data_IF_560355529376
#
_entry.id   IF_560355529376
#
_cell.length_a   1.000
_cell.length_b   1.000
_cell.length_c   1.000
_cell.angle_alpha   90.00
_cell.angle_beta   90.00
_cell.angle_gamma   90.00
#
_symmetry.space_group_name_H-M   'P 1'
#
loop_
_entity.id
_entity.type
_entity.pdbx_description
1 polymer ?
#
# COMPACT_ATOMS: atom_id res chain seq x y z
N UNK A 1 -35.25 36.64 2.69
CA UNK A 1 -35.22 35.19 2.70
C UNK A 1 -33.73 35.00 3.30
N UNK A 2 -33.71 34.27 4.19
CA UNK A 2 -32.49 33.67 4.95
C UNK A 2 -32.68 32.44 4.40
N UNK A 3 -31.78 31.68 3.71
CA UNK A 3 -31.54 30.12 3.38
C UNK A 3 -30.61 29.70 4.44
N UNK A 4 -31.90 28.66 5.43
CA UNK A 4 -31.44 27.91 6.60
C UNK A 4 -30.77 27.18 5.77
N UNK A 5 -29.34 26.92 6.28
CA UNK A 5 -28.61 26.19 5.66
C UNK A 5 -28.80 24.57 6.27
N UNK A 6 -29.34 23.81 6.09
CA UNK A 6 -30.22 22.29 5.94
C UNK A 6 -28.50 21.76 6.97
N UNK A 7 -28.50 22.18 8.43
CA UNK A 7 -27.91 20.80 9.43
C UNK A 7 -27.25 20.03 8.85
N UNK A 8 -26.32 19.15 7.69
CA UNK A 8 -25.94 18.18 7.90
C UNK A 8 -26.25 16.78 9.08
N UNK A 9 -26.76 15.53 8.52
CA UNK A 9 -27.18 14.84 10.19
C UNK A 9 -25.80 14.13 10.25
N UNK A 10 -25.37 13.55 11.22
CA UNK A 10 -24.58 12.53 11.74
C UNK A 10 -25.57 11.05 11.68
N UNK A 11 -24.83 10.32 11.02
CA UNK A 11 -25.82 9.03 10.98
C UNK A 11 -25.82 8.29 12.29
N UNK A 12 -25.07 8.52 12.66
CA UNK A 12 -25.01 7.72 14.38
C UNK A 12 -25.17 9.14 15.50
N UNK A 13 -26.26 8.47 16.26
CA UNK A 13 -26.46 8.71 17.41
C UNK A 13 -25.21 9.02 18.41
N UNK A 14 -25.00 10.43 18.92
CA UNK A 14 -23.77 10.64 19.73
C UNK A 14 -24.26 11.31 21.11
N UNK A 15 -24.10 10.84 22.34
CA UNK A 15 -24.43 11.56 23.15
C UNK A 15 -23.97 12.83 23.61
N UNK A 16 -24.66 13.57 24.84
CA UNK A 16 -24.66 14.87 24.86
C UNK A 16 -23.21 15.46 25.38
N UNK A 17 -22.35 13.75 25.90
CA UNK A 17 -21.27 14.36 26.61
C UNK A 17 -20.21 14.11 25.41
N UNK A 18 -20.72 13.20 24.12
CA UNK A 18 -19.74 12.99 23.11
C UNK A 18 -20.05 14.62 22.23
N UNK A 19 -20.89 14.68 22.01
CA UNK A 19 -21.24 16.16 21.98
C UNK A 19 -20.77 17.51 22.16
N UNK A 20 -20.21 17.63 23.75
CA UNK A 20 -19.52 18.36 23.92
C UNK A 20 -18.19 18.44 23.79
N UNK A 21 -17.15 17.00 23.76
CA UNK A 21 -16.02 16.57 23.17
C UNK A 21 -15.96 17.55 22.08
N UNK A 22 -16.59 17.49 21.24
CA UNK A 22 -16.86 17.63 19.81
C UNK A 22 -16.67 19.77 19.69
N UNK A 23 -17.66 20.11 20.00
CA UNK A 23 -17.65 21.74 20.03
C UNK A 23 -16.48 21.60 21.14
N UNK A 24 -15.74 21.53 22.02
CA UNK A 24 -14.80 22.24 22.92
C UNK A 24 -13.77 22.05 21.84
N UNK A 25 -12.99 20.60 21.27
CA UNK A 25 -12.22 20.27 20.61
C UNK A 25 -12.24 21.34 19.52
N UNK A 26 -13.38 21.75 18.93
CA UNK A 26 -13.15 22.66 17.63
C UNK A 26 -12.90 23.79 18.56
N UNK A 27 -13.71 24.51 19.48
CA UNK A 27 -13.13 25.92 20.19
C UNK A 27 -11.85 25.94 20.33
N UNK A 28 -10.78 25.08 21.00
CA UNK A 28 -9.55 25.00 21.06
C UNK A 28 -8.36 24.60 19.61
N UNK A 29 -9.17 24.74 18.82
CA UNK A 29 -8.53 24.55 17.36
C UNK A 29 -9.16 25.40 16.35
N UNK A 30 -9.65 26.29 16.92
CA UNK A 30 -10.28 26.62 15.29
C UNK A 30 -10.02 27.95 14.60
N UNK A 31 -8.61 28.33 15.35
CA UNK A 31 -7.89 29.10 14.98
C UNK A 31 -6.22 28.83 14.33
N UNK A 32 -6.49 27.65 14.65
CA UNK A 32 -5.17 26.73 14.04
C UNK A 32 -5.54 25.99 12.89
N UNK A 33 -6.95 25.65 12.73
CA UNK A 33 -6.78 25.22 11.09
C UNK A 33 -6.97 26.00 10.30
N UNK A 34 -6.68 25.18 8.66
CA UNK A 34 -6.67 26.07 7.60
C UNK A 34 -8.49 25.99 7.40
N UNK A 35 -8.76 26.88 6.53
CA UNK A 35 -9.99 27.54 5.91
C UNK A 35 -10.20 26.35 4.59
N UNK A 36 -8.94 25.66 4.12
CA UNK A 36 -9.35 24.53 3.59
C UNK A 36 -9.56 23.29 4.57
N UNK A 37 -9.30 23.29 5.64
CA UNK A 37 -9.81 22.25 6.58
C UNK A 37 -11.44 22.09 6.93
N UNK A 38 -12.01 23.73 6.98
CA UNK A 38 -12.85 24.04 7.75
C UNK A 38 -14.13 23.55 6.29
N UNK A 39 -13.83 23.67 5.21
CA UNK A 39 -14.80 22.96 4.24
C UNK A 39 -15.38 21.22 4.62
N UNK A 40 -14.63 20.52 5.63
CA UNK A 40 -14.73 19.55 5.84
C UNK A 40 -15.84 19.49 7.43
N UNK A 41 -16.81 19.42 7.28
CA UNK A 41 -17.81 20.14 8.31
C UNK A 41 -17.99 18.88 9.29
N UNK A 42 -17.38 17.62 8.83
CA UNK A 42 -17.01 16.31 9.95
C UNK A 42 -15.97 16.16 10.73
N UNK A 43 -15.12 17.09 10.27
CA UNK A 43 -13.25 17.15 10.59
C UNK A 43 -13.13 17.07 12.25
N UNK A 44 -13.69 17.95 13.29
CA UNK A 44 -13.90 17.82 14.63
C UNK A 44 -14.41 16.25 14.90
N UNK A 45 -15.68 16.25 14.81
CA UNK A 45 -16.40 14.74 14.79
C UNK A 45 -15.33 13.62 14.79
N UNK A 46 -14.45 13.78 13.59
CA UNK A 46 -13.72 12.87 13.19
C UNK A 46 -12.64 12.38 13.78
N UNK A 47 -11.96 13.48 14.26
CA UNK A 47 -11.15 13.25 15.01
C UNK A 47 -11.23 12.97 17.10
N UNK A 48 -12.40 13.62 16.57
CA UNK A 48 -13.09 12.92 18.49
C UNK A 48 -13.07 11.74 18.39
N UNK A 49 -14.22 10.90 17.72
CA UNK A 49 -14.41 9.45 17.31
C UNK A 49 -13.40 9.11 17.23
N UNK A 50 -12.29 8.99 16.28
CA UNK A 50 -11.00 8.36 16.69
C UNK A 50 -9.93 8.37 17.83
N UNK A 51 -10.00 8.97 18.67
CA UNK A 51 -10.13 8.82 20.10
C UNK A 51 -11.06 8.49 21.07
N UNK A 52 -12.39 8.24 20.90
CA UNK A 52 -13.08 7.64 21.56
C UNK A 52 -13.50 9.08 22.37
N UNK A 53 -13.91 9.75 22.16
CA UNK A 53 -13.98 11.71 22.56
C UNK A 53 -13.59 11.80 23.31
N UNK A 54 -11.89 11.03 23.73
CA UNK A 54 -11.36 11.86 24.59
C UNK A 54 -10.21 13.12 24.06
N UNK A 55 -10.66 13.38 24.83
CA UNK A 55 -10.53 15.29 24.13
C UNK A 55 -9.15 15.83 24.02
N UNK A 56 -7.95 15.33 25.28
CA UNK A 56 -6.48 15.64 25.23
C UNK A 56 -5.75 14.88 24.08
N UNK A 57 -6.63 13.52 23.58
CA UNK A 57 -5.83 12.57 22.47
C UNK A 57 -6.70 13.28 21.35
N UNK A 58 -7.48 13.37 21.05
CA UNK A 58 -8.52 13.78 19.59
C UNK A 58 -7.02 15.63 19.61
N UNK A 59 -7.35 16.42 21.02
CA UNK A 59 -6.63 17.67 20.45
C UNK A 59 -4.81 17.26 19.91
N UNK A 60 -4.45 16.52 20.71
CA UNK A 60 -3.11 15.70 20.22
C UNK A 60 -2.85 15.31 18.86
N UNK A 61 -4.38 13.98 18.22
CA UNK A 61 -4.08 13.73 16.85
C UNK A 61 -4.19 15.05 16.05
N UNK A 62 -5.12 15.89 16.19
CA UNK A 62 -5.60 16.90 15.43
C UNK A 62 -4.35 18.11 15.30
N UNK A 63 -3.60 18.42 16.08
CA UNK A 63 -2.86 19.44 16.05
C UNK A 63 -1.30 18.69 15.32
N UNK A 64 -1.37 17.33 15.57
CA UNK A 64 -0.38 16.67 14.55
C UNK A 64 -0.66 16.45 12.81
N UNK A 65 -1.80 16.53 12.75
CA UNK A 65 -2.85 16.42 11.32
C UNK A 65 -2.54 17.98 10.80
N UNK A 66 -2.81 19.05 11.50
CA UNK A 66 -2.47 20.66 11.27
C UNK A 66 -0.72 20.68 10.77
N UNK A 67 0.13 20.26 11.93
CA UNK A 67 1.55 20.35 10.88
C UNK A 67 1.79 19.56 9.83
N UNK A 68 1.31 18.38 10.06
CA UNK A 68 1.48 17.16 8.59
C UNK A 68 0.76 18.08 6.94
N UNK A 69 -0.20 18.74 7.42
CA UNK A 69 -0.87 19.43 6.01
C UNK A 69 -0.11 20.61 5.46
N UNK A 70 0.69 21.16 6.99
CA UNK A 70 1.57 22.46 6.63
C UNK A 70 2.77 21.75 5.37
N UNK A 71 3.68 21.13 6.73
CA UNK A 71 4.60 20.44 6.29
C UNK A 71 4.31 20.14 4.96
N UNK A 72 3.85 19.11 4.29
CA UNK A 72 3.59 18.36 2.68
C UNK A 72 2.97 19.57 1.79
N UNK A 73 2.19 20.71 2.51
CA UNK A 73 1.59 21.38 1.39
C UNK A 73 0.48 20.52 1.35
N UNK A 74 -0.32 19.87 1.58
CA UNK A 74 -1.46 19.17 1.28
C UNK A 74 -2.58 20.22 0.54
N UNK A 75 -3.22 21.11 1.45
CA UNK A 75 -3.68 21.98 1.41
C UNK A 75 -3.98 22.64 -0.32
N UNK A 76 -2.69 22.89 -0.91
CA UNK A 76 -2.47 23.38 -2.58
C UNK A 76 -2.17 21.81 -3.13
N UNK A 77 -1.84 20.92 -2.72
CA UNK A 77 -1.19 19.61 -3.77
C UNK A 77 -2.38 19.44 -5.28
N UNK A 78 -3.46 20.19 -4.49
CA UNK A 78 -4.32 19.55 -6.31
C UNK A 78 -4.30 20.72 -7.19
N UNK A 79 -3.66 21.85 -6.89
CA UNK A 79 -3.59 23.26 -7.84
C UNK A 79 -1.30 23.36 -7.83
N UNK A 80 -1.25 22.83 -7.06
CA UNK A 80 0.43 22.99 -7.30
C UNK A 80 1.15 22.05 -7.81
N UNK A 81 0.77 20.78 -7.15
CA UNK A 81 1.41 19.51 -7.45
C UNK A 81 0.72 18.75 -8.81
N UNK A 82 1.35 18.79 -10.27
CA UNK A 82 1.53 18.18 -11.40
C UNK A 82 2.23 16.41 -10.85
N UNK A 83 1.18 15.10 -10.73
CA UNK A 83 1.62 13.53 -10.76
C UNK A 83 2.57 13.91 -12.40
N UNK A 84 3.42 13.07 -11.78
CA UNK A 84 4.12 12.35 -13.17
C UNK A 84 3.29 11.49 -13.86
N UNK A 85 3.33 11.83 -15.05
CA UNK A 85 2.54 10.66 -16.65
C UNK A 85 2.64 9.12 -16.15
N UNK A 86 3.89 8.70 -15.78
CA UNK A 86 4.01 7.08 -14.84
C UNK A 86 3.31 7.03 -13.79
N UNK A 87 2.75 8.09 -12.91
CA UNK A 87 2.11 7.69 -11.87
C UNK A 87 0.51 7.56 -12.68
N UNK A 88 0.19 8.39 -13.17
CA UNK A 88 -0.85 8.42 -13.76
C UNK A 88 -1.83 6.98 -14.31
N UNK A 89 -0.50 6.42 -15.03
CA UNK A 89 -1.12 5.69 -16.24
C UNK A 89 -0.38 4.42 -15.45
N UNK A 90 0.30 4.05 -14.93
CA UNK A 90 0.80 2.52 -14.12
C UNK A 90 0.55 2.46 -12.47
N UNK A 91 -0.01 3.31 -11.77
CA UNK A 91 -0.27 3.20 -10.30
C UNK A 91 -1.79 2.92 -10.77
N UNK A 92 -2.38 1.75 -10.27
CA UNK A 92 -3.68 1.34 -10.58
C UNK A 92 -4.50 1.61 -9.42
N UNK A 93 -5.15 2.88 -9.60
CA UNK A 93 -5.74 3.47 -8.42
C UNK A 93 -7.03 4.33 -9.21
N UNK A 94 -7.95 3.65 -8.81
CA UNK A 94 -9.41 4.19 -9.90
C UNK A 94 -10.62 4.74 -9.14
N UNK A 95 -11.19 5.45 -9.04
CA UNK A 95 -12.66 6.07 -8.61
C UNK A 95 -13.89 5.40 -9.42
N UNK A 96 -14.00 4.22 -8.44
CA UNK A 96 -15.36 3.00 -9.37
C UNK A 96 -16.80 3.91 -9.32
N UNK A 97 -17.44 4.20 -8.78
CA UNK A 97 -18.77 4.81 -8.08
C UNK A 97 -18.97 5.05 -6.32
N UNK A 98 -20.04 5.54 -6.17
CA UNK A 98 -20.53 5.29 -5.10
C UNK A 98 -21.54 4.19 -4.88
N UNK A 99 -21.43 3.59 -3.36
CA UNK A 99 -22.40 2.89 -2.89
C UNK A 99 -23.73 3.25 -2.75
N UNK A 100 -24.38 2.45 -2.57
CA UNK A 100 -25.69 2.51 -1.92
C UNK A 100 -26.53 3.92 -0.28
N UNK A 101 -25.28 3.77 0.53
CA UNK A 101 -25.10 5.14 1.23
C UNK A 101 -24.77 5.94 0.79
N UNK A 102 -23.55 6.16 -0.26
CA UNK A 102 -22.84 7.34 -0.66
C UNK A 102 -21.50 7.30 -0.17
N UNK A 103 -21.02 6.20 -0.10
CA UNK A 103 -19.80 5.86 0.01
C UNK A 103 -18.84 5.73 -1.14
N UNK A 104 -17.77 6.24 -1.13
CA UNK A 104 -16.80 6.70 -2.38
C UNK A 104 -16.22 5.18 -2.22
N UNK A 105 -16.32 4.02 -3.48
CA UNK A 105 -15.36 2.94 -3.95
C UNK A 105 -14.42 3.10 -4.91
N UNK A 106 -13.58 2.51 -4.44
CA UNK A 106 -12.11 2.74 -4.86
C UNK A 106 -11.53 1.25 -5.01
N UNK A 107 -11.04 1.29 -6.64
CA UNK A 107 -10.58 -0.37 -6.90
C UNK A 107 -9.00 -0.12 -7.46
N UNK A 108 -8.29 -0.74 -6.76
CA UNK A 108 -6.99 -1.12 -6.80
C UNK A 108 -6.16 -2.26 -7.17
N UNK A 109 -5.78 -2.43 -8.39
CA UNK A 109 -5.04 -3.75 -9.25
C UNK A 109 -3.67 -4.16 -8.71
N UNK A 110 -3.05 -4.11 -7.33
CA UNK A 110 -2.29 -4.75 -6.84
C UNK A 110 -1.34 -5.72 -7.77
N UNK A 111 -2.65 -6.96 -7.51
CA UNK A 111 -1.83 -8.12 -8.21
C UNK A 111 -1.29 -7.86 -10.03
N UNK A 112 -2.15 -7.26 -10.67
CA UNK A 112 -1.39 -6.64 -11.93
C UNK A 112 -0.27 -5.46 -12.38
N UNK A 113 0.12 -4.84 -11.16
CA UNK A 113 0.76 -3.51 -10.96
C UNK A 113 1.72 -3.89 -10.95
N UNK A 114 2.94 -3.17 -12.18
CA UNK A 114 4.62 -3.54 -12.32
C UNK A 114 5.36 -2.73 -11.05
N UNK A 115 5.12 -3.45 -10.03
CA UNK A 115 5.76 -2.85 -9.12
C UNK A 115 7.04 -2.38 -9.23
N UNK A 116 8.07 -3.14 -9.28
CA UNK A 116 9.17 -2.98 -10.20
C UNK A 116 9.40 -1.80 -10.80
N UNK A 117 8.87 -1.88 -12.17
CA UNK A 117 8.55 -0.42 -13.14
C UNK A 117 8.17 0.43 -12.53
N UNK A 118 7.36 0.61 -11.53
CA UNK A 118 6.80 1.73 -11.15
C UNK A 118 7.77 2.54 -10.04
N UNK A 119 8.94 1.33 -9.50
CA UNK A 119 10.31 2.13 -8.04
C UNK A 119 11.04 2.36 -8.74
N UNK A 120 11.20 1.81 -10.59
CA UNK A 120 12.50 2.14 -11.08
C UNK A 120 12.13 3.20 -11.89
N UNK A 121 10.98 3.84 -11.95
CA UNK A 121 10.53 4.88 -12.89
C UNK A 121 10.28 6.10 -11.66
N UNK A 122 10.14 5.90 -10.69
CA UNK A 122 9.59 7.39 -9.54
C UNK A 122 10.63 7.26 -8.80
N UNK A 123 11.06 8.05 -7.85
CA UNK A 123 11.22 7.99 -6.35
C UNK A 123 10.20 7.83 -5.30
N UNK A 124 10.26 7.51 -4.38
CA UNK A 124 9.42 6.94 -3.73
C UNK A 124 8.36 8.10 -3.43
N UNK A 125 8.63 9.65 -2.64
CA UNK A 125 7.92 10.35 -1.95
C UNK A 125 7.05 10.76 -3.41
N UNK A 126 7.17 10.36 -4.67
CA UNK A 126 6.10 10.90 -6.05
C UNK A 126 5.35 10.24 -6.10
N UNK A 127 5.64 8.89 -5.37
CA UNK A 127 4.16 8.10 -5.59
C UNK A 127 3.58 7.98 -3.96
N UNK A 128 4.33 8.69 -2.93
CA UNK A 128 3.11 9.01 -2.28
C UNK A 128 2.42 10.38 -2.43
N UNK A 129 3.16 11.43 -2.97
CA UNK A 129 2.35 12.78 -3.49
C UNK A 129 1.24 12.30 -4.02
N UNK A 130 1.16 11.15 -5.11
CA UNK A 130 0.37 10.65 -6.01
C UNK A 130 -0.72 10.23 -5.52
N UNK A 131 -0.75 9.20 -4.26
CA UNK A 131 -1.74 8.88 -3.18
C UNK A 131 -2.57 9.61 -2.66
N UNK A 132 -1.44 11.09 -2.06
CA UNK A 132 -2.11 11.95 -1.58
C UNK A 132 -2.65 12.97 -2.35
N UNK A 133 -2.33 12.64 -3.60
CA UNK A 133 -3.42 13.61 -4.55
C UNK A 133 -5.08 13.02 -4.71
N UNK A 134 -4.52 11.47 -4.80
CA UNK A 134 -5.57 10.76 -5.10
C UNK A 134 -6.68 10.85 -3.74
N UNK A 135 -5.97 11.17 -2.18
CA UNK A 135 -6.91 10.80 -1.38
C UNK A 135 -7.88 12.48 -1.57
N UNK A 136 -7.02 13.30 -1.53
CA UNK A 136 -7.68 14.31 -1.84
C UNK A 136 -8.71 15.11 -2.63
N UNK A 137 -8.68 14.13 -3.98
CA UNK A 137 -9.41 14.33 -5.01
C UNK A 137 -10.72 13.32 -4.54
N UNK A 138 -10.62 12.47 -3.39
CA UNK A 138 -11.51 11.36 -2.66
C UNK A 138 -12.18 12.18 -1.90
N UNK A 139 -11.90 13.19 -1.24
CA UNK A 139 -12.08 14.05 0.07
C UNK A 139 -13.22 15.19 -0.91
N UNK A 140 -12.29 15.48 -1.74
CA UNK A 140 -13.44 16.70 -2.58
C UNK A 140 -14.62 15.73 -3.04
N UNK A 141 -14.25 14.46 -3.75
CA UNK A 141 -15.86 13.71 -4.05
C UNK A 141 -17.12 13.71 -3.07
N UNK A 142 -16.26 13.14 -1.74
CA UNK A 142 -17.02 12.50 -0.64
C UNK A 142 -17.90 14.32 -0.48
N UNK A 143 -17.44 15.11 -0.26
CA UNK A 143 -17.52 16.44 0.50
C UNK A 143 -18.98 17.01 -0.73
N UNK A 144 -18.68 17.21 -2.23
CA UNK A 144 -19.81 17.13 -3.41
C UNK A 144 -20.78 16.08 -2.91
N UNK A 145 -20.87 14.53 -2.54
CA UNK A 145 -21.69 13.77 -2.40
C UNK A 145 -22.16 13.86 -1.17
N UNK A 146 -21.91 14.70 0.04
CA UNK A 146 -22.78 14.66 1.53
C UNK A 146 -23.34 16.06 0.78
N UNK A 147 -22.83 17.47 -0.09
CA UNK A 147 -23.70 17.94 -0.37
C UNK A 147 -24.82 17.68 -0.50
N UNK A 148 -24.98 16.60 -1.65
CA UNK A 148 -26.12 16.27 -2.43
C UNK A 148 -26.78 15.58 -1.60
N UNK A 149 -27.03 14.23 -0.84
CA UNK A 149 -27.41 13.55 0.21
C UNK A 149 -27.81 14.22 1.53
N UNK A 150 -27.44 15.29 2.20
CA UNK A 150 -27.35 15.66 3.39
C UNK A 150 -26.91 14.84 4.36
N UNK A 151 -25.93 13.67 3.98
CA UNK A 151 -25.22 13.08 5.56
C UNK A 151 -23.48 13.45 5.30
N UNK A 152 -23.66 13.71 6.71
CA UNK A 152 -22.27 14.46 7.47
C UNK A 152 -21.31 13.21 7.09
N UNK A 153 -21.22 12.10 7.18
CA UNK A 153 -20.37 10.98 7.32
C UNK A 153 -19.86 10.75 5.64
N UNK A 154 -18.97 11.03 5.58
CA UNK A 154 -18.46 10.46 4.11
C UNK A 154 -17.22 9.75 4.40
N UNK A 155 -17.50 7.61 3.85
CA UNK A 155 -16.40 7.32 3.94
C UNK A 155 -16.26 6.74 2.75
N UNK A 156 -15.22 5.48 2.69
CA UNK A 156 -14.69 4.63 1.42
C UNK A 156 -14.78 3.38 1.55
N UNK A 157 -14.82 2.67 0.77
CA UNK A 157 -14.56 1.43 0.38
C UNK A 157 -13.52 1.26 -0.21
N UNK A 158 -12.28 0.17 -0.51
CA UNK A 158 -11.22 0.39 -0.53
C UNK A 158 -11.52 -1.30 -1.04
N UNK A 159 -11.58 -1.31 -2.46
CA UNK A 159 -10.69 -2.88 -2.67
C UNK A 159 -9.70 -3.37 -2.97
N UNK A 160 -9.02 -3.87 -2.96
CA UNK A 160 -7.59 -4.46 -3.29
C UNK A 160 -7.72 -5.71 -4.00
N UNK A 161 -7.25 -5.92 -5.17
CA UNK A 161 -7.44 -7.00 -6.09
C UNK A 161 -5.85 -7.53 -5.93
N UNK A 162 -5.83 -8.90 -5.79
CA UNK A 162 -3.92 -9.35 -5.85
C UNK A 162 -4.51 -10.20 -6.89
N UNK A 163 -4.83 -10.62 -7.46
CA UNK A 163 -4.90 -11.29 -9.13
C UNK A 163 -3.39 -11.21 -9.76
N UNK A 164 -2.60 -12.18 -9.80
CA UNK A 164 -1.39 -12.30 -10.74
C UNK A 164 0.06 -11.69 -9.46
N UNK A 165 -0.54 -11.53 -8.06
CA UNK A 165 0.59 -10.76 -6.86
C UNK A 165 1.56 -12.25 -6.64
N UNK A 166 2.98 -11.98 -7.39
CA UNK A 166 3.98 -12.08 -6.96
C UNK A 166 4.82 -12.38 -5.88
N UNK A 167 5.53 -13.37 -5.66
CA UNK A 167 6.40 -13.20 -4.74
C UNK A 167 7.27 -11.77 -4.64
N UNK A 168 8.33 -12.07 -5.99
CA UNK A 168 8.84 -10.59 -6.03
C UNK A 168 7.99 -9.14 -5.66
N UNK A 169 6.98 -9.69 -5.58
CA UNK A 169 6.04 -8.36 -5.22
C UNK A 169 6.00 -8.15 -3.80
N UNK A 170 5.84 -9.25 -3.31
CA UNK A 170 5.59 -9.06 -2.01
C UNK A 170 6.47 -9.47 -1.35
N UNK A 171 7.74 -9.10 -1.78
CA UNK A 171 8.94 -9.06 -1.09
C UNK A 171 9.82 -7.46 -1.29
N UNK A 172 9.18 -7.50 -2.14
CA UNK A 172 10.08 -5.92 -2.48
C UNK A 172 9.88 -4.83 -1.72
N UNK A 173 11.10 -4.88 -0.81
CA UNK A 173 11.49 -3.76 0.11
C UNK A 173 10.86 -2.32 -0.09
N UNK A 174 11.02 -1.79 -0.93
CA UNK A 174 10.76 -0.09 -1.11
C UNK A 174 8.80 -0.35 -1.43
N UNK A 175 8.46 -1.23 -1.96
CA UNK A 175 7.05 -1.10 -1.84
C UNK A 175 6.19 -1.50 -0.48
N UNK A 176 7.20 -2.43 0.11
CA UNK A 176 6.52 -3.17 1.51
C UNK A 176 6.51 -1.47 2.29
N UNK A 177 7.84 -1.13 2.21
CA UNK A 177 8.15 0.16 3.62
C UNK A 177 7.50 1.29 2.93
N UNK A 178 7.02 1.51 1.63
CA UNK A 178 5.51 2.53 1.16
C UNK A 178 4.26 1.96 1.39
N UNK A 179 3.87 0.53 1.80
CA UNK A 179 2.50 0.84 1.96
C UNK A 179 2.43 0.95 3.70
N UNK A 180 3.69 0.73 4.23
CA UNK A 180 3.72 1.15 5.82
C UNK A 180 3.52 2.29 5.78
N UNK A 181 4.69 2.95 5.35
CA UNK A 181 4.01 4.58 5.39
C UNK A 181 2.81 4.90 4.72
N UNK A 182 2.07 4.62 3.92
CA UNK A 182 1.48 5.09 3.41
C UNK A 182 -0.06 4.73 4.47
N UNK A 183 0.08 3.89 5.12
CA UNK A 183 -0.79 3.29 5.94
C UNK A 183 -0.65 3.78 7.18
N UNK A 184 0.56 4.01 8.07
CA UNK A 184 0.76 5.42 9.17
C UNK A 184 0.49 6.31 9.04
N UNK A 185 0.35 7.21 7.57
CA UNK A 185 -0.07 8.33 7.15
C UNK A 185 -1.32 8.48 7.24
N UNK A 186 -2.22 7.45 6.77
CA UNK A 186 -3.51 7.55 6.50
C UNK A 186 -4.08 7.25 7.91
N UNK A 187 -4.18 6.51 9.12
CA UNK A 187 -4.65 6.20 10.09
C UNK A 187 -3.85 7.73 10.90
N UNK A 188 -3.27 8.50 10.57
CA UNK A 188 -2.95 9.50 11.48
C UNK A 188 -3.86 10.92 11.04
N UNK A 189 -4.13 10.74 9.91
CA UNK A 189 -4.42 12.38 8.88
C UNK A 189 -5.99 11.87 8.22
N UNK A 190 -6.57 10.84 8.10
CA UNK A 190 -7.69 10.62 7.51
C UNK A 190 -8.48 9.37 8.19
N UNK A 191 -8.99 9.90 9.57
CA UNK A 191 -9.68 8.77 10.75
C UNK A 191 -11.21 9.19 10.33
N UNK A 192 -11.76 7.87 10.39
CA UNK A 192 -13.11 7.38 10.01
C UNK A 192 -13.39 7.72 8.94
N UNK A 193 -12.36 7.79 8.05
CA UNK A 193 -12.81 7.76 6.51
C UNK A 193 -13.37 6.07 5.83
N UNK A 194 -12.86 5.26 6.49
CA UNK A 194 -12.95 4.22 5.81
C UNK A 194 -13.96 3.15 6.91
N UNK A 195 -14.82 2.94 5.99
CA UNK A 195 -16.62 1.83 5.98
C UNK A 195 -15.94 0.65 5.77
N UNK A 196 -15.20 -0.17 4.82
CA UNK A 196 -14.57 -0.93 4.06
C UNK A 196 -13.75 -1.46 3.56
N UNK A 197 -12.72 -2.48 4.20
CA UNK A 197 -11.54 -2.89 2.91
C UNK A 197 -11.68 -4.19 2.42
N UNK A 198 -11.66 -4.43 1.01
CA UNK A 198 -12.18 -5.70 0.63
C UNK A 198 -11.01 -6.23 0.09
N UNK A 199 -10.39 -7.08 0.36
CA UNK A 199 -9.04 -8.01 0.02
C UNK A 199 -9.70 -9.39 -1.17
N UNK A 200 -9.29 -9.23 -2.33
CA UNK A 200 -9.65 -10.04 -3.20
C UNK A 200 -8.71 -11.01 -4.11
N UNK A 201 -8.70 -12.16 -4.31
CA UNK A 201 -7.84 -12.73 -5.04
C UNK A 201 -6.52 -13.13 -4.51
N UNK A 202 -6.82 -13.14 -2.88
CA UNK A 202 -6.06 -13.39 -1.99
C UNK A 202 -4.97 -14.67 -2.44
N UNK A 203 -3.74 -15.01 -2.40
CA UNK A 203 -2.81 -15.66 -2.16
C UNK A 203 -1.87 -16.23 -1.11
N UNK A 204 -1.00 -16.98 -1.10
CA UNK A 204 0.08 -16.97 0.35
C UNK A 204 1.34 -16.00 0.00
N UNK A 205 0.99 -15.71 -1.16
CA UNK A 205 2.05 -13.87 -1.35
C UNK A 205 1.70 -12.77 -0.89
N UNK A 206 0.17 -13.18 -1.01
CA UNK A 206 -0.74 -11.49 -0.14
C UNK A 206 -0.07 -11.95 0.83
N UNK A 207 -0.07 -12.85 2.19
CA UNK A 207 -0.35 -13.65 3.47
C UNK A 207 1.13 -13.00 3.65
N UNK A 208 2.27 -13.29 2.72
CA UNK A 208 3.15 -12.79 3.17
C UNK A 208 3.93 -11.10 3.21
N UNK A 209 3.38 -10.62 2.23
CA UNK A 209 3.18 -8.77 2.65
C UNK A 209 2.61 -8.37 3.57
N UNK A 210 1.25 -9.25 3.44
CA UNK A 210 0.36 -8.56 4.64
C UNK A 210 0.80 -8.35 5.92
N UNK A 211 1.56 -9.91 6.54
CA UNK A 211 2.39 -9.91 7.81
C UNK A 211 3.33 -8.72 8.37
N UNK A 212 3.60 -8.49 7.22
CA UNK A 212 4.54 -7.09 7.77
C UNK A 212 3.65 -6.00 7.99
N UNK A 213 2.76 -5.22 6.78
CA UNK A 213 1.99 -4.36 6.80
C UNK A 213 0.96 -4.13 7.95
N UNK A 214 0.82 -5.41 8.01
CA UNK A 214 -0.19 -5.62 9.84
C UNK A 214 0.34 -5.00 11.01
N UNK A 215 1.40 -5.04 10.87
CA UNK A 215 2.09 -4.90 12.59
C UNK A 215 2.11 -3.44 12.97
N UNK A 216 1.66 -2.82 11.73
CA UNK A 216 1.49 -1.28 11.99
C UNK A 216 0.30 -0.86 11.81
N UNK A 217 -0.67 -1.33 11.49
CA UNK A 217 -2.41 -1.45 11.61
C UNK A 217 -2.93 -0.88 12.52
N UNK A 218 -3.68 -0.15 12.73
CA UNK A 218 -4.70 -0.15 13.94
C UNK A 218 -5.77 -1.09 14.22
N UNK A 219 -5.80 -2.29 15.30
CA UNK A 219 -6.70 -3.40 15.36
C UNK A 219 -8.66 -2.50 14.74
N UNK A 220 -8.85 -1.73 14.87
CA UNK A 220 -9.91 -0.95 14.54
C UNK A 220 -10.01 -1.14 13.02
N UNK A 221 -8.90 -0.79 12.24
CA UNK A 221 -8.62 -0.90 10.89
C UNK A 221 -8.82 -2.25 10.67
N UNK A 222 -8.35 -2.80 11.28
CA UNK A 222 -8.04 -4.88 10.96
C UNK A 222 -9.38 -5.45 10.95
N UNK A 223 -10.63 -4.64 11.92
CA UNK A 223 -11.98 -5.20 12.20
C UNK A 223 -12.53 -4.72 10.55
N UNK A 224 -12.05 -3.88 9.79
CA UNK A 224 -12.81 -3.25 8.62
C UNK A 224 -12.44 -4.60 7.46
N UNK A 225 -11.39 -4.71 7.60
CA UNK A 225 -11.12 -5.87 6.85
C UNK A 225 -11.38 -7.08 5.79
N UNK A 226 -12.22 -7.83 4.99
CA UNK A 226 -12.42 -8.60 4.65
C UNK A 226 -11.59 -9.26 3.52
N UNK A 227 -10.87 -10.76 3.63
CA UNK A 227 -10.54 -11.20 2.61
C UNK A 227 -11.28 -12.12 1.86
N UNK A 228 -10.79 -12.56 0.74
CA UNK A 228 -11.16 -13.29 -0.10
C UNK A 228 -10.61 -13.96 -1.07
N UNK A 229 -10.58 -15.23 -1.33
CA UNK A 229 -9.86 -16.14 -2.34
C UNK A 229 -10.14 -15.54 -3.87
N UNK A 230 -10.63 -16.11 -4.66
CA UNK A 230 -11.23 -16.26 -6.05
C UNK A 230 -12.53 -15.94 -6.57
N UNK A 231 -13.52 -16.57 -5.45
CA UNK A 231 -14.38 -16.44 -4.76
C UNK A 231 -15.73 -15.62 -3.91
N UNK A 232 -16.59 -15.42 -4.22
CA UNK A 232 -17.24 -15.39 -2.65
C UNK A 232 -17.50 -13.86 -2.36
N UNK A 233 -16.44 -12.93 -3.31
CA UNK A 233 -16.12 -11.63 -2.91
C UNK A 233 -17.34 -10.81 -3.46
N UNK A 234 -18.03 -11.21 -4.84
CA UNK A 234 -19.06 -10.27 -6.00
C UNK A 234 -20.29 -10.21 -4.73
N UNK A 235 -20.63 -11.19 -4.43
CA UNK A 235 -22.19 -11.21 -3.04
C UNK A 235 -21.83 -10.00 -1.85
N UNK A 236 -20.15 -10.01 -1.67
CA UNK A 236 -19.73 -8.98 -0.54
C UNK A 236 -20.05 -7.45 -1.16
N UNK A 237 -19.60 -7.77 -2.01
CA UNK A 237 -19.98 -6.18 -2.79
C UNK A 237 -20.77 -5.51 -3.44
N UNK A 238 -21.73 -6.63 -3.96
CA UNK A 238 -23.13 -6.36 -4.12
C UNK A 238 -23.98 -5.72 -2.83
N UNK A 239 -23.90 -6.69 -1.95
CA UNK A 239 -24.40 -6.03 -0.67
C UNK A 239 -24.21 -4.80 -0.58
N UNK A 240 -23.65 -4.17 -0.91
CA UNK A 240 -23.14 -2.50 -0.34
C UNK A 240 -23.22 -1.77 -1.90
N UNK A 241 -23.00 -2.42 -3.07
CA UNK A 241 -23.24 -1.39 -4.22
C UNK A 241 -24.29 -1.76 -4.95
N UNK A 242 -24.32 -1.30 -6.02
CA UNK A 242 -25.67 -1.10 -7.28
C UNK A 242 -24.91 -2.31 -8.09
N UNK A 243 -25.79 -3.21 -8.38
CA UNK A 243 -25.13 -4.16 -9.78
C UNK A 243 -24.89 -3.26 -11.41
N UNK A 244 -25.41 -2.23 -11.34
CA UNK A 244 -25.58 -1.45 -12.23
C UNK A 244 -24.12 -0.28 -12.26
N UNK A 245 -23.86 -0.15 -10.99
CA UNK A 245 -22.93 0.69 -10.57
C UNK A 245 -21.54 0.14 -10.47
N UNK A 246 -21.15 -1.56 -10.39
CA UNK A 246 -20.30 -2.21 -10.36
C UNK A 246 -19.59 -2.95 -11.39
N UNK A 247 -18.69 -2.81 -12.03
CA UNK A 247 -17.87 -3.45 -12.82
C UNK A 247 -18.45 -4.51 -13.14
N UNK A 248 -18.59 -5.00 -14.56
CA UNK A 248 -18.88 -5.94 -14.74
C UNK A 248 -17.71 -7.20 -14.09
N UNK A 249 -16.40 -7.19 -14.10
CA UNK A 249 -15.56 -7.71 -13.67
C UNK A 249 -15.61 -7.80 -12.45
N UNK A 250 -15.91 -7.34 -11.87
CA UNK A 250 -15.95 -7.53 -10.26
C UNK A 250 -17.96 -7.73 -10.05
N UNK A 251 -17.98 -8.62 -10.82
CA UNK A 251 -19.88 -8.96 -10.18
C UNK A 251 -20.82 -8.20 -10.49
N UNK A 252 -20.67 -6.75 -11.05
CA UNK A 252 -22.01 -6.15 -11.61
C UNK A 252 -22.07 -6.15 -12.85
N UNK A 253 -22.92 -5.20 -13.38
CA UNK A 253 -23.53 -5.30 -14.76
C UNK A 253 -22.89 -3.95 -15.63
N UNK A 254 -21.88 -2.99 -14.98
CA UNK A 254 -21.29 -2.05 -15.75
C UNK A 254 -20.31 -2.49 -16.41
N UNK A 255 -19.85 -1.37 -17.66
CA UNK A 255 -19.25 -1.64 -18.55
C UNK A 255 -18.36 -0.64 -18.91
N UNK A 256 -17.60 -0.38 -19.63
CA UNK A 256 -17.05 0.89 -19.90
C UNK A 256 -18.09 1.26 -21.23
N UNK A 257 -17.46 2.19 -22.17
CA UNK A 257 -18.11 3.03 -22.91
C UNK A 257 -18.17 2.43 -24.41
N UNK A 258 -17.50 1.46 -24.30
CA UNK A 258 -17.52 0.03 -26.02
C UNK A 258 -17.90 -1.13 -25.44
N UNK A 259 -18.58 -1.28 -24.32
CA UNK A 259 -19.03 -2.21 -24.05
C UNK A 259 -17.89 -2.90 -22.83
N UNK A 260 -16.87 -2.33 -23.45
CA UNK A 260 -15.90 -3.42 -22.44
C UNK A 260 -16.07 -3.54 -20.98
N UNK A 261 -16.01 -4.88 -20.89
CA UNK A 261 -16.28 -5.67 -19.41
C UNK A 261 -15.48 -5.27 -18.08
N UNK A 262 -14.02 -4.89 -18.61
CA UNK A 262 -12.80 -4.57 -17.80
C UNK A 262 -12.58 -2.97 -17.58
N UNK A 263 -13.66 -1.90 -18.22
CA UNK A 263 -14.12 -1.06 -17.97
C UNK A 263 -12.59 0.21 -18.01
N UNK A 264 -11.91 -0.57 -19.20
CA UNK A 264 -10.68 0.65 -19.12
C UNK A 264 -10.72 2.60 -19.82
N UNK A 265 -11.95 2.49 -19.70
CA UNK A 265 -12.10 4.13 -20.25
C UNK A 265 -12.12 4.29 -18.42
N UNK A 266 -12.61 3.77 -17.66
CA UNK A 266 -12.29 4.53 -16.64
C UNK A 266 -11.55 4.00 -14.98
N UNK A 267 -11.26 2.74 -15.48
CA UNK A 267 -10.48 1.67 -14.44
C UNK A 267 -9.25 1.48 -15.23
N UNK A 268 -8.09 1.94 -14.38
CA UNK A 268 -6.32 1.91 -14.27
C UNK A 268 -6.15 0.29 -13.96
N UNK A 269 -6.17 -0.56 -15.03
CA UNK A 269 -5.63 -1.94 -13.91
C UNK A 269 -3.94 -2.11 -14.39
N UNK A 270 -3.35 -2.90 -13.68
CA UNK A 270 -2.13 -2.89 -13.61
C UNK A 270 -1.37 -3.18 -15.49
N UNK A 271 -0.34 -2.54 -15.31
CA UNK A 271 0.61 -3.12 -16.90
C UNK A 271 1.97 -2.49 -16.58
N UNK A 272 2.59 -3.55 -17.64
CA UNK A 272 3.99 -2.80 -17.53
C UNK A 272 4.85 -1.66 -18.18
N UNK A 273 5.28 -0.95 -16.86
CA UNK A 273 6.10 0.56 -17.33
C UNK A 273 7.19 0.04 -18.00
N UNK A 274 7.67 0.62 -19.23
CA UNK A 274 8.31 0.72 -20.84
C UNK A 274 9.65 1.33 -19.81
N UNK A 275 10.86 0.40 -20.12
CA UNK A 275 11.88 0.80 -19.50
C UNK A 275 12.37 2.33 -19.87
N UNK A 276 11.85 3.14 -21.36
CA UNK A 276 12.13 4.45 -21.58
C UNK A 276 12.08 4.87 -20.25
N UNK A 277 10.82 4.46 -19.35
CA UNK A 277 10.28 5.81 -18.39
C UNK A 277 11.55 5.33 -16.92
N UNK A 278 12.32 4.59 -16.84
CA UNK A 278 13.38 4.32 -16.12
C UNK A 278 14.13 5.46 -15.81
N UNK A 279 14.40 5.60 -14.07
CA UNK A 279 15.24 6.65 -13.86
C UNK A 279 16.32 5.59 -14.14
N UNK A 280 17.41 6.22 -15.38
CA UNK A 280 18.72 6.31 -15.47
C UNK A 280 19.62 6.19 -14.64
N UNK A 281 19.84 5.33 -13.74
CA UNK A 281 21.14 5.16 -12.45
C UNK A 281 22.12 4.60 -13.68
N UNK A 282 22.86 5.33 -14.18
CA UNK A 282 24.13 5.10 -14.85
C UNK A 282 24.99 4.73 -14.12
N UNK A 283 25.08 4.62 -12.66
CA UNK A 283 26.28 4.04 -11.81
C UNK A 283 26.01 2.97 -10.65
N UNK A 284 26.15 1.88 -11.13
CA UNK A 284 26.16 0.48 -10.32
C UNK A 284 26.47 1.50 -8.93
N UNK A 285 25.59 1.41 -7.75
CA UNK A 285 25.45 2.00 -6.88
C UNK A 285 26.18 0.85 -5.84
N UNK A 286 25.86 -0.53 -5.76
CA UNK A 286 26.18 -1.64 -4.58
C UNK A 286 27.77 -1.91 -4.59
N UNK A 287 28.21 -2.07 -6.29
CA UNK A 287 29.73 -2.05 -6.05
C UNK A 287 30.36 -1.32 -5.22
N UNK A 288 29.85 0.30 -5.28
CA UNK A 288 30.83 1.50 -4.36
C UNK A 288 30.34 1.20 -2.89
N UNK A 289 29.33 0.38 -3.00
CA UNK A 289 29.20 0.57 -0.74
C UNK A 289 29.87 -0.02 -0.30
N UNK A 290 30.72 0.54 0.75
CA UNK A 290 31.70 -0.32 1.12
C UNK A 290 30.90 -1.32 2.19
N UNK A 291 30.02 -1.76 2.58
CA UNK A 291 29.22 -2.74 3.60
C UNK A 291 28.92 -3.92 2.61
N UNK A 292 29.06 -3.89 0.80
CA UNK A 292 28.56 -4.69 -0.23
C UNK A 292 29.97 -6.10 -0.19
N UNK A 293 29.38 -7.32 -0.09
CA UNK A 293 30.53 -8.30 -0.76
C UNK A 293 30.30 -8.46 -2.25
N UNK A 294 31.58 -8.69 -2.62
CA UNK A 294 31.28 -9.00 -3.83
C UNK A 294 31.33 -10.95 -3.90
N UNK A 295 30.72 -11.34 -5.08
CA UNK A 295 30.39 -12.65 -5.18
C UNK A 295 30.62 -13.40 -6.58
N UNK A 296 31.17 -13.91 -6.77
CA UNK A 296 31.35 -14.88 -8.53
C UNK A 296 30.44 -16.52 -8.06
N UNK A 297 29.33 -16.22 -8.56
CA UNK A 297 28.81 -17.86 -8.64
C UNK A 297 29.37 -18.07 -10.70
N UNK A 298 29.88 -19.11 -10.05
CA UNK A 298 30.41 -19.88 -11.59
C UNK A 298 28.79 -20.22 -12.09
N UNK A 299 29.23 -20.91 -13.64
CA UNK A 299 28.82 -21.41 -14.43
C UNK A 299 28.28 -22.95 -14.05
N UNK A 300 26.78 -23.38 -14.38
CA UNK A 300 26.60 -24.52 -13.92
C UNK A 300 26.46 -24.63 -12.17
N UNK A 301 26.61 -23.11 -11.56
CA UNK A 301 27.24 -23.58 -9.79
C UNK A 301 25.88 -22.31 -9.65
N UNK A 302 25.83 -22.66 -7.94
CA UNK A 302 25.25 -22.04 -6.74
C UNK A 302 26.12 -21.65 -5.69
N UNK A 303 25.58 -20.59 -4.98
CA UNK A 303 26.44 -19.91 -3.74
C UNK A 303 25.28 -19.34 -2.96
N UNK A 304 25.40 -20.16 -1.55
CA UNK A 304 24.43 -19.89 -0.56
C UNK A 304 24.45 -18.96 0.56
N UNK A 305 24.14 -18.39 1.00
CA UNK A 305 24.53 -17.70 1.82
C UNK A 305 23.62 -18.19 3.14
N UNK A 306 23.71 -18.33 4.47
CA UNK A 306 23.39 -18.46 5.75
C UNK A 306 23.31 -17.59 6.91
N UNK A 307 21.95 -17.37 7.53
CA UNK A 307 21.23 -16.16 8.29
C UNK A 307 20.51 -16.77 9.03
N UNK A 308 20.95 -17.33 10.53
CA UNK A 308 20.69 -17.11 11.46
C UNK A 308 19.43 -16.53 12.35
N UNK A 309 18.23 -16.93 12.32
CA UNK A 309 17.51 -16.32 12.99
C UNK A 309 16.91 -16.75 14.25
N UNK A 310 17.05 -16.20 15.69
CA UNK A 310 16.88 -16.71 16.90
C UNK A 310 15.25 -16.33 17.50
N UNK A 311 15.29 -14.74 17.16
CA UNK A 311 13.50 -14.13 17.54
C UNK A 311 13.03 -14.71 16.75
N UNK A 312 11.31 -15.03 16.67
CA UNK A 312 10.68 -15.11 15.57
C UNK A 312 10.19 -13.42 15.58
N UNK A 313 9.74 -13.36 14.55
CA UNK A 313 8.97 -11.61 13.86
C UNK A 313 10.41 -11.27 13.20
N UNK A 314 11.86 -11.87 13.40
CA UNK A 314 12.90 -11.11 13.04
C UNK A 314 12.65 -10.74 11.36
N UNK A 315 13.46 -10.04 10.59
CA UNK A 315 13.22 -9.58 9.32
C UNK A 315 14.92 -9.91 8.52
N UNK A 316 14.69 -11.01 7.50
CA UNK A 316 15.31 -10.91 6.75
C UNK A 316 15.84 -9.95 5.38
N UNK A 317 16.86 -9.27 5.62
CA UNK A 317 16.92 -7.97 4.47
C UNK A 317 17.95 -8.61 3.76
N UNK A 318 17.49 -8.18 2.50
CA UNK A 318 18.81 -8.51 0.93
C UNK A 318 18.52 -7.39 0.09
N UNK A 319 19.85 -6.91 -0.38
CA UNK A 319 20.20 -5.92 -1.34
C UNK A 319 21.02 -6.69 -2.30
N UNK A 320 20.79 -6.90 -3.54
CA UNK A 320 21.97 -7.32 -4.47
C UNK A 320 21.80 -6.51 -6.40
N UNK A 321 22.98 -6.62 -6.55
CA UNK A 321 23.05 -6.40 -7.68
C UNK A 321 24.36 -6.88 -8.70
N UNK A 322 23.52 -7.64 -10.02
CA UNK A 322 24.49 -8.21 -11.09
C UNK A 322 25.37 -7.22 -11.60
N UNK A 323 26.30 -7.57 -11.79
CA UNK A 323 27.28 -7.16 -13.15
C UNK A 323 26.98 -6.72 -14.18
N UNK A 324 25.91 -7.97 -14.79
CA UNK A 324 25.55 -8.49 -15.91
C UNK A 324 24.35 -8.96 -15.97
N UNK A 325 23.58 -8.49 -16.59
CA UNK A 325 22.02 -9.79 -16.50
C UNK A 325 21.60 -10.04 -15.46
N UNK A 326 20.81 -11.18 -15.43
CA UNK A 326 20.11 -11.98 -14.73
C UNK A 326 20.93 -12.58 -13.74
N UNK A 327 20.30 -13.20 -12.53
CA UNK A 327 20.22 -14.57 -11.59
C UNK A 327 19.45 -15.31 -11.07
N UNK A 328 19.40 -16.63 -10.88
CA UNK A 328 18.54 -17.11 -9.95
C UNK A 328 18.59 -17.17 -8.76
N UNK A 329 17.36 -16.36 -7.89
CA UNK A 329 17.99 -16.04 -6.79
C UNK A 329 15.99 -17.35 -6.28
N UNK A 330 16.68 -17.71 -4.81
CA UNK A 330 15.54 -18.09 -4.04
C UNK A 330 16.05 -18.28 -2.35
N UNK A 331 14.99 -18.85 -1.67
CA UNK A 331 15.74 -18.81 0.01
C UNK A 331 15.29 -19.74 0.20
N UNK A 332 15.69 -20.76 0.86
CA UNK A 332 15.27 -21.88 2.04
C UNK A 332 14.94 -21.02 3.56
N UNK A 333 14.59 -21.94 4.30
CA UNK A 333 14.50 -22.92 5.32
C UNK A 333 15.04 -24.08 5.95
N UNK A 334 16.07 -24.13 7.13
CA UNK A 334 16.24 -25.11 7.44
C UNK A 334 16.37 -24.96 9.18
N UNK A 335 14.95 -26.09 9.33
CA UNK A 335 15.38 -26.06 10.64
C UNK A 335 16.36 -26.73 11.44
N UNK A 336 16.50 -25.87 12.55
CA UNK A 336 17.81 -26.30 13.11
C UNK A 336 18.23 -27.73 13.83
N UNK A 337 16.91 -28.24 14.32
CA UNK A 337 16.71 -29.58 15.25
C UNK A 337 16.48 -30.42 14.68
N UNK A 338 16.90 -30.98 13.53
CA UNK A 338 16.73 -32.36 12.61
C UNK A 338 18.12 -32.63 11.74
N UNK A 339 18.23 -33.82 12.65
CA UNK A 339 20.05 -34.53 11.35
C UNK A 339 19.48 -34.31 10.18
N UNK A 340 18.24 -34.99 10.12
CA UNK A 340 17.82 -34.69 8.32
C UNK A 340 17.02 -33.22 8.18
N UNK A 341 17.58 -32.51 8.20
CA UNK A 341 16.97 -31.14 7.95
C UNK A 341 16.45 -31.05 6.53
N UNK A 342 15.33 -31.17 6.00
CA UNK A 342 15.01 -30.96 4.72
C UNK A 342 15.08 -29.41 4.59
N UNK A 343 15.55 -28.95 3.29
CA UNK A 343 15.39 -27.72 2.93
C UNK A 343 14.01 -27.22 3.18
N UNK A 344 13.23 -26.19 3.39
CA UNK A 344 11.85 -25.79 3.09
C UNK A 344 12.01 -24.98 1.69
N UNK A 345 11.35 -24.79 1.19
CA UNK A 345 11.32 -23.40 -0.30
C UNK A 345 10.68 -22.87 0.36
N UNK A 346 10.95 -21.67 0.95
CA UNK A 346 10.11 -20.07 1.29
C UNK A 346 10.05 -19.56 0.16
N UNK A 347 10.52 -19.32 -0.80
CA UNK A 347 10.62 -18.84 -2.12
C UNK A 347 11.00 -19.48 -3.21
N UNK A 348 10.33 -19.94 -4.47
CA UNK A 348 10.59 -20.55 -5.17
C UNK A 348 11.65 -19.84 -6.29
N UNK A 349 12.56 -20.14 -6.86
CA UNK A 349 13.66 -19.60 -7.63
C UNK A 349 13.06 -19.26 -8.77
N UNK A 350 13.57 -17.79 -9.12
CA UNK A 350 13.25 -16.85 -9.84
C UNK A 350 14.59 -16.36 -10.30
N UNK A 351 14.40 -15.86 -12.23
CA UNK A 351 15.60 -14.90 -12.22
C UNK A 351 14.98 -13.77 -12.00
N UNK A 352 16.23 -12.67 -11.81
CA UNK A 352 15.98 -11.79 -11.13
C UNK A 352 17.39 -10.68 -12.34
N UNK A 353 16.65 -9.65 -12.99
CA UNK A 353 17.24 -8.68 -13.57
C UNK A 353 17.30 -7.53 -12.89
N UNK A 354 18.64 -7.32 -12.39
CA UNK A 354 19.14 -5.97 -12.10
C UNK A 354 19.97 -5.11 -12.79
N UNK A 355 19.67 -4.89 -14.05
CA UNK A 355 20.24 -3.97 -14.91
C UNK A 355 20.35 -2.32 -14.87
N UNK A 356 18.66 -2.47 -14.11
CA UNK A 356 18.26 -1.13 -14.12
C UNK A 356 18.41 -0.07 -12.51
N UNK A 357 18.74 -1.05 -11.20
CA UNK A 357 18.15 -1.46 -9.98
C UNK A 357 18.51 -2.12 -9.43
N UNK A 358 19.41 -2.51 -8.42
CA UNK A 358 19.59 -3.33 -7.22
C UNK A 358 17.78 -4.09 -6.99
N UNK A 359 18.09 -5.18 -6.88
CA UNK A 359 17.18 -5.84 -6.19
C UNK A 359 16.87 -5.61 -4.44
N UNK A 360 16.07 -5.50 -4.37
CA UNK A 360 15.89 -5.43 -2.54
C UNK A 360 14.30 -5.58 -2.59
N UNK A 361 14.93 -6.73 -1.09
CA UNK A 361 13.54 -7.35 -0.22
C UNK A 361 13.67 -7.31 0.86
N UNK A 362 12.86 -7.98 1.49
CA UNK A 362 12.25 -8.19 3.09
C UNK A 362 11.42 -9.38 3.22
N UNK A 363 11.69 -10.25 4.23
CA UNK A 363 11.17 -10.90 4.86
C UNK A 363 11.14 -11.26 6.23
N UNK A 364 9.89 -11.68 6.57
CA UNK A 364 9.46 -11.86 8.14
C UNK A 364 9.99 -13.29 8.23
N UNK A 365 10.65 -13.47 9.19
CA UNK A 365 11.18 -14.74 9.64
C UNK A 365 10.17 -15.04 11.16
N UNK A 366 9.20 -16.07 10.98
CA UNK A 366 8.44 -16.26 11.62
C UNK A 366 8.99 -17.27 12.74
N UNK A 367 9.74 -17.77 12.21
CA UNK A 367 10.29 -19.42 12.90
C UNK A 367 12.13 -19.12 12.87
N UNK A 368 12.05 -19.28 14.50
CA UNK A 368 14.02 -19.82 14.48
C UNK A 368 14.18 -20.71 13.59
N UNK A 369 15.71 -20.80 13.46
CA UNK A 369 16.56 -21.41 12.35
C UNK A 369 17.57 -20.68 11.14
N UNK A 370 17.47 -21.86 10.44
CA UNK A 370 18.75 -20.98 9.50
C UNK A 370 17.76 -20.63 8.13
N UNK A 371 17.84 -19.45 7.46
CA UNK A 371 17.44 -19.44 6.49
C UNK A 371 18.50 -19.17 5.30
N UNK A 372 18.38 -19.39 4.01
CA UNK A 372 19.74 -19.70 3.34
C UNK A 372 19.18 -19.18 1.87
N UNK A 373 19.94 -18.06 1.51
CA UNK A 373 20.06 -17.12 0.59
C UNK A 373 20.39 -17.76 -0.63
N UNK A 374 20.11 -18.17 -1.70
CA UNK A 374 20.69 -19.05 -2.92
C UNK A 374 20.47 -18.02 -4.27
N UNK A 375 22.20 -17.68 -4.79
CA UNK A 375 22.23 -17.53 -5.54
C UNK A 375 22.50 -18.10 -7.02
N UNK A 376 21.60 -18.43 -7.93
CA UNK A 376 21.58 -19.65 -8.68
C UNK A 376 22.44 -19.28 -10.20
N UNK A 377 23.54 -19.37 -10.63
CA UNK A 377 23.89 -19.63 -12.17
C UNK A 377 23.86 -20.99 -12.91
N UNK A 378 22.83 -22.01 -12.31
CA UNK A 378 23.40 -22.96 -12.99
C UNK A 378 22.57 -23.40 -14.49
N UNK A 379 22.09 -22.09 -14.98
CA UNK A 379 21.27 -22.36 -16.33
C UNK A 379 22.42 -21.70 -17.18
N UNK A 380 23.54 -20.97 -16.89
CA UNK A 380 24.50 -20.15 -17.86
C UNK A 380 25.35 -20.96 -18.30
N UNK A 381 25.46 -21.29 -19.16
CA UNK A 381 26.33 -21.93 -20.09
C UNK A 381 27.72 -21.35 -20.64
N UNK A 382 27.78 -19.89 -20.80
CA UNK A 382 28.72 -19.22 -20.81
C UNK A 382 29.56 -18.71 -20.13
N UNK A 383 28.94 -17.84 -19.24
CA UNK A 383 29.76 -17.12 -18.17
C UNK A 383 29.49 -17.00 -16.54
N UNK A 384 30.49 -16.83 -16.06
CA UNK A 384 30.21 -16.78 -14.13
C UNK A 384 29.28 -15.19 -14.32
N UNK A 385 28.67 -15.16 -12.68
CA UNK A 385 28.02 -13.80 -12.74
C UNK A 385 28.94 -13.51 -11.69
N UNK A 386 29.57 -12.06 -11.53
CA UNK A 386 29.58 -11.05 -10.49
C UNK A 386 28.46 -11.23 -10.04
N UNK A 387 28.40 -10.66 -8.78
CA UNK A 387 27.05 -9.91 -7.88
C UNK A 387 28.13 -9.11 -6.65
N UNK A 388 27.14 -8.02 -6.71
CA UNK A 388 27.76 -7.34 -5.33
C UNK A 388 26.17 -7.49 -4.34
N UNK A 389 26.21 -8.06 -3.46
CA UNK A 389 24.90 -7.85 -2.18
C UNK A 389 25.56 -7.29 -0.91
N UNK A 390 24.43 -7.22 -0.26
CA UNK A 390 24.52 -7.09 1.13
C UNK A 390 23.35 -8.04 2.01
N UNK A 391 23.07 -8.34 2.96
CA UNK A 391 22.27 -8.90 3.33
C UNK A 391 22.23 -9.14 5.02
N UNK A 392 21.20 -9.23 5.81
CA UNK A 392 20.98 -9.39 7.52
C UNK A 392 19.98 -9.25 8.07
N UNK A 393 20.08 -9.87 9.55
CA UNK A 393 18.59 -10.49 10.10
C UNK A 393 18.85 -8.84 10.90
N UNK A 394 17.31 -7.98 11.11
CA UNK A 394 17.03 -7.39 11.34
C UNK A 394 16.24 -7.44 12.41
N UNK A 395 16.05 -7.36 13.67
CA UNK A 395 15.32 -7.46 14.97
C UNK A 395 14.43 -6.94 15.03
N UNK A 396 12.42 -7.61 15.92
CA UNK A 396 11.26 -6.99 15.61
C UNK A 396 11.60 -5.66 15.89
N UNK A 397 12.18 -4.95 17.40
CA UNK A 397 11.97 -3.97 17.60
C UNK A 397 13.31 -3.43 17.00
N UNK A 398 14.31 -3.02 16.15
CA UNK A 398 15.17 -2.19 15.83
C UNK A 398 14.94 -1.58 14.34
#
# INVERSE_FOLDING_TARGET
KETRSKKMEISEEISPDQEKAVEELKRLLIDEVTPKMLEDESLFYRFSKARDFKLPEAEAMLRKHISWRKEVNIDAILTEYKPLEVAEKYIPFSFVCFDKDGCLVRYIDLGSADIKGVFSSMKKIDILKYAFVTLEKDELRLRENSKKTGKLEAKSIFVFNFKEFSFLKATHKEFIECLIQFALIFQDNYPERIKKVVFINVSTYFTLAFSVVKTVLAAALIQKMKFFGSEGYQEELLESISADDLPEFLGGNKTGTDGDPLCKSFIIHGSKVPKKNYLCNSEKILSKAPDAEKLTVMRFSKEEKYFEVKEPGSFLEWEFETKNKDIGFVIYFKENFSEKSNLVELIPKQRIDTCYKPEKGLFRCDKPGTYVVVFDNSYSWLHPKEIYYRARIRLPNA
#
